data_IF_664196901900
#
_entry.id   IF_664196901900
#
_cell.length_a   1.000
_cell.length_b   1.000
_cell.length_c   1.000
_cell.angle_alpha   90.00
_cell.angle_beta   90.00
_cell.angle_gamma   90.00
#
_symmetry.space_group_name_H-M   'P 1'
#
loop_
_entity.id
_entity.type
_entity.pdbx_description
1 polymer ?
#
# COMPACT_ATOMS: atom_id res chain seq x y z
N UNK A 1 13.09 41.72 8.32
CA UNK A 1 13.30 40.98 6.94
C UNK A 1 11.82 41.09 5.93
N UNK A 2 11.84 41.86 5.16
CA UNK A 2 10.44 41.99 4.28
C UNK A 2 10.51 40.89 3.34
N UNK A 3 9.93 39.72 3.78
CA UNK A 3 9.45 38.20 2.82
C UNK A 3 8.52 38.80 1.68
N UNK A 4 8.72 38.15 0.99
CA UNK A 4 7.88 38.44 -0.78
C UNK A 4 6.77 37.49 -0.02
N UNK A 5 5.31 37.94 -1.07
CA UNK A 5 3.88 37.31 -0.62
C UNK A 5 4.37 36.16 -1.28
N UNK A 6 4.59 35.95 -2.86
CA UNK A 6 4.49 34.75 -3.50
C UNK A 6 5.44 33.78 -2.68
N UNK A 7 6.68 34.16 -2.52
CA UNK A 7 7.66 33.20 -1.11
C UNK A 7 6.95 32.72 -0.65
N UNK A 8 6.56 33.49 0.41
CA UNK A 8 5.18 33.03 1.57
C UNK A 8 4.01 32.53 1.42
N UNK A 9 3.55 32.45 0.54
CA UNK A 9 2.32 31.47 -0.29
C UNK A 9 2.90 30.15 -0.67
N UNK A 10 3.87 30.17 -1.59
CA UNK A 10 4.37 28.84 -2.05
C UNK A 10 5.37 28.34 -0.59
N UNK A 11 5.62 28.75 0.14
CA UNK A 11 6.58 28.18 1.51
C UNK A 11 5.36 27.59 2.13
N UNK A 12 3.88 28.29 2.65
CA UNK A 12 2.51 27.79 3.25
C UNK A 12 1.93 26.33 2.44
N UNK A 13 2.03 26.71 1.39
CA UNK A 13 1.85 25.45 0.62
C UNK A 13 2.26 24.21 0.63
N UNK A 14 3.23 24.24 1.31
CA UNK A 14 4.75 23.16 1.50
C UNK A 14 5.48 22.86 0.66
N UNK A 15 6.05 23.40 -0.70
CA UNK A 15 6.57 23.63 -1.63
C UNK A 15 8.40 23.37 -0.75
N UNK A 16 9.53 22.79 -1.20
CA UNK A 16 10.83 22.73 -1.07
C UNK A 16 11.26 23.97 -1.77
N UNK A 17 12.50 24.44 -1.15
CA UNK A 17 13.22 25.34 -1.13
C UNK A 17 13.46 25.60 -2.80
N UNK A 18 14.05 24.69 -3.16
CA UNK A 18 14.51 24.28 -4.51
C UNK A 18 12.88 24.63 -5.55
N UNK A 19 12.07 23.85 -5.56
CA UNK A 19 10.53 24.49 -6.19
C UNK A 19 10.29 25.40 -6.20
N UNK A 20 10.19 26.15 -5.14
CA UNK A 20 10.22 27.45 -5.18
C UNK A 20 11.44 28.36 -5.74
N UNK A 21 12.78 28.24 -5.83
CA UNK A 21 13.45 29.25 -6.47
C UNK A 21 13.15 28.34 -8.18
N UNK A 22 12.66 27.16 -8.05
CA UNK A 22 12.77 26.89 -9.87
C UNK A 22 11.45 27.64 -10.35
N UNK A 23 10.48 27.85 -9.45
CA UNK A 23 9.12 28.43 -10.17
C UNK A 23 9.20 29.64 -10.25
N UNK A 24 9.57 30.01 -9.51
CA UNK A 24 9.70 32.28 -9.31
C UNK A 24 10.53 32.52 -10.04
N UNK A 25 12.33 31.55 -10.27
CA UNK A 25 12.98 31.92 -10.74
C UNK A 25 14.33 32.88 -9.81
N UNK A 26 14.35 32.37 -8.51
CA UNK A 26 15.07 33.39 -7.60
C UNK A 26 15.50 32.15 -7.09
N UNK A 27 17.17 32.76 -6.70
CA UNK A 27 17.67 31.72 -5.52
C UNK A 27 17.46 31.26 -3.99
N UNK A 28 17.71 29.66 -4.17
CA UNK A 28 16.96 29.39 -3.18
C UNK A 28 17.63 29.69 -1.75
N UNK A 29 19.03 29.57 -1.73
CA UNK A 29 19.86 30.17 -0.65
C UNK A 29 19.67 31.33 -0.11
N UNK A 30 19.94 32.61 -1.00
CA UNK A 30 19.74 33.81 -0.50
C UNK A 30 18.02 34.16 -0.38
N UNK A 31 17.03 33.76 -1.12
CA UNK A 31 15.87 34.28 -0.97
C UNK A 31 14.95 33.33 -0.01
N UNK A 32 14.71 32.34 -0.56
CA UNK A 32 13.42 31.05 0.08
C UNK A 32 14.09 30.69 1.63
N UNK A 33 15.30 30.23 2.09
CA UNK A 33 15.71 30.05 2.74
C UNK A 33 15.72 30.63 4.33
N UNK A 34 15.98 32.00 4.02
CA UNK A 34 15.45 33.00 4.93
C UNK A 34 14.37 33.42 5.33
N UNK A 35 13.36 33.68 4.33
CA UNK A 35 11.89 33.61 3.77
C UNK A 35 11.28 32.42 5.25
N UNK A 36 12.02 31.06 4.64
CA UNK A 36 11.51 30.16 5.63
C UNK A 36 11.56 30.33 7.08
N UNK A 37 13.15 30.77 7.54
CA UNK A 37 12.96 30.78 8.55
C UNK A 37 12.67 31.99 9.48
N UNK A 38 12.44 33.27 8.69
CA UNK A 38 10.96 34.35 9.13
C UNK A 38 10.21 33.75 9.27
N UNK A 39 9.87 32.86 8.73
CA UNK A 39 8.13 32.62 9.05
C UNK A 39 8.03 31.57 9.72
N UNK A 40 9.25 30.84 10.41
CA UNK A 40 9.23 29.52 11.10
C UNK A 40 9.10 28.15 10.69
N UNK A 41 9.24 27.97 9.37
CA UNK A 41 8.19 27.11 8.79
C UNK A 41 9.57 25.80 8.74
N UNK A 42 8.53 24.71 9.25
CA UNK A 42 9.84 23.73 8.92
C UNK A 42 10.55 23.12 7.69
N UNK A 43 11.61 23.12 7.56
CA UNK A 43 12.14 22.70 6.14
C UNK A 43 11.30 21.36 5.76
N UNK A 44 11.43 21.63 4.34
CA UNK A 44 10.69 20.35 3.53
C UNK A 44 11.51 19.02 3.75
N UNK A 45 11.56 18.09 4.14
CA UNK A 45 12.28 16.59 4.08
C UNK A 45 11.76 16.31 2.83
N UNK A 46 12.77 16.26 2.03
CA UNK A 46 12.71 15.37 0.95
C UNK A 46 12.93 14.06 1.25
N UNK A 47 11.62 13.47 1.14
CA UNK A 47 11.61 11.62 1.28
C UNK A 47 11.03 11.26 -0.54
N UNK A 48 12.08 10.48 -1.12
CA UNK A 48 11.64 9.87 -2.19
C UNK A 48 10.37 9.18 -2.04
N UNK A 49 9.39 9.74 -2.75
CA UNK A 49 8.65 9.27 -2.89
C UNK A 49 8.72 7.83 -3.66
N UNK A 50 7.96 6.65 -3.11
CA UNK A 50 7.89 5.45 -4.21
C UNK A 50 7.03 5.66 -5.34
N UNK A 51 8.15 5.59 -6.61
CA UNK A 51 7.38 6.01 -7.79
C UNK A 51 6.50 5.00 -7.77
N UNK A 52 5.90 3.74 -7.19
CA UNK A 52 5.01 2.58 -7.46
C UNK A 52 4.47 2.32 -6.02
N UNK A 53 2.99 2.21 -5.80
CA UNK A 53 2.37 1.52 -4.74
C UNK A 53 2.80 -0.13 -4.31
N UNK A 54 2.64 -0.37 -3.26
CA UNK A 54 2.84 -1.57 -2.94
C UNK A 54 1.41 -2.57 -4.12
N UNK A 55 0.98 -2.06 -4.25
CA UNK A 55 -0.76 -2.96 -5.44
C UNK A 55 0.03 -2.79 -6.66
N UNK A 56 0.90 -1.46 -7.02
CA UNK A 56 1.34 -1.62 -8.45
C UNK A 56 2.40 -2.39 -8.50
N UNK A 57 3.52 -2.63 -7.52
CA UNK A 57 4.23 -3.82 -7.56
C UNK A 57 4.10 -5.09 -7.32
N UNK A 58 3.17 -5.20 -6.81
CA UNK A 58 1.82 -6.68 -6.91
C UNK A 58 1.17 -7.22 -8.35
N UNK A 59 1.03 -5.80 -8.63
CA UNK A 59 0.27 -6.30 -10.37
C UNK A 59 1.78 -6.21 -11.02
N UNK A 60 3.00 -6.05 -10.88
CA UNK A 60 4.05 -6.18 -11.38
C UNK A 60 4.75 -7.87 -11.45
N UNK A 61 4.36 -8.70 -10.68
CA UNK A 61 4.69 -9.88 -10.13
C UNK A 61 3.86 -10.99 -9.76
N UNK A 62 2.48 -11.00 -10.51
CA UNK A 62 1.43 -12.03 -10.48
C UNK A 62 1.74 -12.00 -12.03
N UNK A 63 1.18 -13.47 -12.40
CA UNK A 63 0.88 -13.92 -13.80
C UNK A 63 -0.54 -14.85 -14.12
N UNK A 64 -1.48 -14.74 -14.67
CA UNK A 64 -2.73 -15.50 -14.35
C UNK A 64 -2.24 -16.84 -14.64
N UNK A 65 -3.07 -17.77 -14.42
CA UNK A 65 -3.20 -19.35 -14.60
C UNK A 65 -4.53 -19.25 -15.29
N UNK A 66 -4.14 -20.89 -16.50
CA UNK A 66 -5.45 -21.29 -17.35
C UNK A 66 -6.56 -21.58 -16.04
N UNK A 67 -6.48 -21.96 -14.56
CA UNK A 67 -7.10 -22.22 -14.04
C UNK A 67 -8.23 -21.32 -12.76
N UNK A 68 -8.36 -20.09 -13.59
CA UNK A 68 -8.46 -18.80 -12.40
C UNK A 68 -8.03 -18.57 -11.68
N UNK A 69 -6.83 -19.04 -11.37
CA UNK A 69 -5.85 -18.19 -10.59
C UNK A 69 -4.63 -17.54 -10.96
N UNK A 70 -3.81 -16.54 -9.76
CA UNK A 70 -2.86 -16.22 -10.13
C UNK A 70 -1.82 -16.45 -8.99
N UNK A 71 -0.51 -17.14 -10.30
CA UNK A 71 0.65 -17.37 -9.18
C UNK A 71 2.10 -15.82 -9.31
N UNK A 72 2.22 -16.16 -8.15
CA UNK A 72 3.25 -15.03 -7.70
C UNK A 72 4.82 -15.29 -8.60
N UNK A 73 5.60 -14.37 -9.02
CA UNK A 73 6.29 -14.50 -9.83
C UNK A 73 8.05 -13.29 -8.78
N UNK A 74 7.69 -13.62 -7.97
CA UNK A 74 8.47 -12.41 -6.94
C UNK A 74 9.33 -13.49 -6.10
N UNK A 75 9.54 -12.68 -5.37
CA UNK A 75 9.89 -13.28 -4.16
C UNK A 75 9.39 -14.11 -2.94
N UNK A 76 9.59 -15.09 -2.82
CA UNK A 76 8.92 -16.04 -1.48
C UNK A 76 10.12 -16.32 -0.14
N UNK A 77 9.30 -16.37 0.89
CA UNK A 77 9.70 -16.51 2.00
C UNK A 77 10.25 -18.16 1.94
N UNK A 78 10.26 -18.27 3.78
CA UNK A 78 11.25 -19.95 3.87
C UNK A 78 10.06 -21.02 3.62
N UNK A 79 8.70 -20.40 3.93
CA UNK A 79 7.53 -21.20 4.26
C UNK A 79 6.97 -21.06 2.67
N UNK A 80 7.30 -20.50 1.25
CA UNK A 80 7.27 -20.35 0.26
C UNK A 80 5.84 -18.95 0.55
N UNK A 81 5.87 -18.34 1.27
CA UNK A 81 4.48 -17.85 1.28
C UNK A 81 5.22 -16.13 -0.13
N UNK A 82 4.32 -15.63 -0.58
CA UNK A 82 4.88 -14.62 -1.49
C UNK A 82 5.03 -13.35 -0.81
N UNK A 83 5.54 -12.84 -1.22
CA UNK A 83 6.56 -11.77 -0.41
C UNK A 83 6.92 -10.52 -1.13
N UNK A 84 6.48 -9.06 -0.89
CA UNK A 84 7.04 -7.91 -1.41
C UNK A 84 7.42 -7.19 -0.65
N UNK A 85 8.45 -6.39 -0.64
CA UNK A 85 9.23 -5.26 0.63
C UNK A 85 8.86 -3.94 -0.17
N UNK A 86 8.49 -3.16 0.42
CA UNK A 86 8.28 -1.55 0.01
C UNK A 86 8.18 -1.03 0.97
N UNK A 87 8.90 0.25 0.32
CA UNK A 87 9.07 1.52 1.75
C UNK A 87 9.31 1.42 3.37
N UNK A 88 10.17 0.14 3.23
CA UNK A 88 11.18 -0.43 4.08
C UNK A 88 10.21 -1.58 5.09
N UNK A 89 8.77 -1.46 4.64
CA UNK A 89 7.73 -2.70 5.38
C UNK A 89 7.62 -3.68 4.08
N UNK A 90 7.67 -4.81 4.80
CA UNK A 90 7.11 -6.40 4.12
C UNK A 90 5.81 -6.63 4.41
N UNK A 91 5.59 -6.62 3.07
CA UNK A 91 3.71 -7.39 2.88
C UNK A 91 4.34 -8.84 2.05
N UNK A 92 3.14 -9.48 2.92
CA UNK A 92 2.89 -10.56 1.83
C UNK A 92 1.88 -10.54 0.81
N UNK A 93 2.04 -11.43 -0.46
CA UNK A 93 1.32 -11.01 -1.38
C UNK A 93 0.04 -11.38 -1.73
N UNK A 94 -0.95 -12.32 -0.04
CA UNK A 94 -2.18 -12.81 0.12
C UNK A 94 -2.75 -11.26 1.10
N UNK A 95 -1.78 -10.44 2.17
CA UNK A 95 -2.38 -9.33 2.67
C UNK A 95 -2.58 -8.32 1.34
N UNK A 96 -1.60 -8.34 -0.11
CA UNK A 96 -2.03 -6.75 -1.07
C UNK A 96 -3.51 -7.42 -1.93
N UNK A 97 -3.26 -8.71 -2.00
CA UNK A 97 -4.41 -9.53 -2.79
C UNK A 97 -5.85 -8.97 -2.01
N UNK A 98 -5.92 -9.24 -0.57
CA UNK A 98 -6.99 -9.04 -0.02
C UNK A 98 -7.08 -7.32 -0.27
N UNK A 99 -6.42 -6.64 0.15
CA UNK A 99 -7.01 -4.86 -0.07
C UNK A 99 -7.18 -5.11 -1.35
N UNK A 100 -6.77 -5.66 -2.04
CA UNK A 100 -6.85 -4.92 -3.78
C UNK A 100 -8.47 -5.11 -4.07
N UNK A 101 -8.94 -6.55 -3.40
CA UNK A 101 -10.14 -6.80 -3.46
C UNK A 101 -11.19 -6.00 -2.80
N UNK A 102 -10.90 -5.84 -1.54
CA UNK A 102 -11.74 -5.23 -0.40
C UNK A 102 -11.91 -4.16 -0.33
N UNK A 103 -10.42 -2.97 -0.93
CA UNK A 103 -10.41 -2.07 -0.16
C UNK A 103 -10.27 -1.73 1.01
N UNK A 104 -9.43 -2.49 2.19
CA UNK A 104 -9.40 -2.73 3.25
C UNK A 104 -8.39 -3.69 3.83
N UNK A 105 -7.28 -3.46 5.00
CA UNK A 105 -6.49 -4.22 5.22
C UNK A 105 -7.42 -5.69 6.18
N UNK A 106 -7.47 -6.72 5.92
CA UNK A 106 -7.37 -7.97 6.34
C UNK A 106 -7.58 -8.09 8.52
N UNK A 107 -8.40 -8.87 8.91
CA UNK A 107 -8.98 -8.82 10.02
C UNK A 107 -7.59 -9.87 10.65
N UNK A 108 -6.24 -9.18 10.96
CA UNK A 108 -5.45 -10.40 11.26
C UNK A 108 -4.85 -10.90 9.79
N UNK A 109 -4.82 -12.33 10.10
CA UNK A 109 -4.53 -12.68 8.89
C UNK A 109 -4.57 -13.01 7.37
N UNK A 110 -4.66 -12.55 6.30
CA UNK A 110 -5.25 -13.09 4.94
C UNK A 110 -4.45 -14.16 4.54
N UNK A 111 -5.53 -15.40 4.49
CA UNK A 111 -4.92 -16.64 3.86
C UNK A 111 -6.03 -17.20 2.37
N UNK A 112 -5.50 -17.87 1.54
CA UNK A 112 -5.72 -18.48 0.92
C UNK A 112 -7.18 -18.98 0.70
N UNK A 113 -8.83 -18.89 0.27
CA UNK A 113 -9.63 -19.50 0.44
C UNK A 113 -10.22 -20.36 -0.84
N UNK A 114 -9.19 -20.03 -1.80
CA UNK A 114 -9.70 -21.09 -3.01
C UNK A 114 -9.40 -22.35 -3.28
N UNK A 115 -8.70 -22.91 -2.15
CA UNK A 115 -7.67 -24.13 -2.40
C UNK A 115 -6.54 -24.30 -2.93
N UNK A 116 -6.15 -23.54 -3.68
CA UNK A 116 -4.78 -23.87 -4.76
C UNK A 116 -4.05 -22.94 -3.12
N UNK A 117 -2.76 -23.77 -3.52
CA UNK A 117 -1.56 -23.11 -2.76
C UNK A 117 -0.65 -22.27 -3.37
N UNK A 118 -0.48 -21.21 -2.56
CA UNK A 118 -0.04 -19.95 -2.97
C UNK A 118 -0.72 -18.94 -4.06
N UNK A 119 -1.86 -19.13 -4.37
CA UNK A 119 -2.68 -18.37 -5.09
C UNK A 119 -2.81 -16.94 -4.45
N UNK A 120 -2.27 -16.13 -5.59
CA UNK A 120 -2.35 -14.78 -5.22
C UNK A 120 -3.09 -13.71 -5.93
N UNK A 121 -4.21 -14.28 -6.28
CA UNK A 121 -5.53 -14.04 -7.20
C UNK A 121 -6.47 -13.09 -6.13
N UNK A 122 -6.63 -11.57 -6.18
CA UNK A 122 -7.41 -11.23 -5.77
C UNK A 122 -9.22 -11.58 -5.52
N UNK A 123 -9.74 -11.56 -4.06
CA UNK A 123 -10.78 -11.92 -4.32
C UNK A 123 -10.69 -13.59 -3.64
N UNK A 124 -9.53 -14.13 -3.95
CA UNK A 124 -9.07 -15.68 -3.62
C UNK A 124 -8.78 -15.64 -1.80
N UNK A 125 -8.86 -14.59 -1.06
CA UNK A 125 -8.64 -14.65 0.36
C UNK A 125 -9.62 -14.53 1.12
N UNK A 126 -9.62 -14.88 2.48
CA UNK A 126 -10.48 -14.39 3.20
C UNK A 126 -9.71 -14.30 4.81
N UNK A 127 -10.41 -12.89 5.70
CA UNK A 127 -9.46 -12.81 6.91
C UNK A 127 -10.15 -13.82 7.62
N UNK A 128 -9.87 -13.34 9.16
CA UNK A 128 -9.97 -13.86 10.40
C UNK A 128 -11.88 -13.91 10.41
N UNK A 129 -12.36 -12.51 10.12
CA UNK A 129 -13.90 -12.60 10.14
C UNK A 129 -14.59 -13.43 9.14
N UNK A 130 -13.82 -13.47 7.58
CA UNK A 130 -14.91 -14.20 6.90
C UNK A 130 -14.62 -15.97 7.12
N UNK A 131 -13.43 -16.00 7.78
CA UNK A 131 -13.71 -17.99 8.50
C UNK A 131 -14.36 -17.83 9.07
N UNK A 132 -14.69 -17.17 9.90
CA UNK A 132 -15.35 -17.28 11.18
C UNK A 132 -16.85 -17.02 10.53
N UNK A 133 -17.23 -16.46 9.69
CA UNK A 133 -18.76 -16.56 9.12
C UNK A 133 -18.92 -17.57 8.30
N UNK A 134 -17.77 -18.17 7.71
CA UNK A 134 -17.57 -19.30 7.01
C UNK A 134 -17.98 -20.45 8.04
N UNK A 135 -17.32 -20.97 9.27
CA UNK A 135 -17.92 -21.69 10.07
C UNK A 135 -18.86 -21.53 10.56
N UNK A 136 -19.41 -20.41 10.83
CA UNK A 136 -20.92 -20.13 11.13
C UNK A 136 -22.05 -20.64 10.32
N UNK A 137 -21.82 -20.00 8.76
CA UNK A 137 -22.30 -21.01 7.71
C UNK A 137 -22.56 -22.33 7.96
N UNK A 138 -21.36 -22.87 8.22
CA UNK A 138 -21.17 -24.63 8.01
C UNK A 138 -21.75 -24.94 8.85
N UNK A 139 -21.71 -24.52 10.10
CA UNK A 139 -22.45 -25.20 11.45
C UNK A 139 -23.93 -24.83 11.36
N UNK A 140 -24.50 -23.82 10.91
CA UNK A 140 -26.14 -23.85 10.99
C UNK A 140 -26.34 -24.81 9.34
N UNK A 141 -25.21 -25.00 8.09
CA UNK A 141 -26.12 -25.65 7.54
C UNK A 141 -26.22 -27.52 7.50
N UNK A 142 -25.56 -27.83 8.74
CA UNK A 142 -25.30 -29.13 9.56
C UNK A 142 -26.52 -29.09 10.25
N UNK A 143 -26.77 -27.95 11.01
CA UNK A 143 -28.16 -28.03 12.23
C UNK A 143 -29.04 -28.50 10.83
N UNK A 144 -29.35 -28.22 9.77
CA UNK A 144 -30.71 -28.25 9.29
C UNK A 144 -30.23 -29.36 8.36
N UNK A 145 -29.60 -29.65 7.83
CA UNK A 145 -29.43 -30.59 6.59
C UNK A 145 -28.79 -31.88 7.15
N UNK A 146 -28.27 -31.47 8.47
CA UNK A 146 -26.96 -32.82 8.75
C UNK A 146 -25.60 -32.97 8.41
N UNK A 147 -24.52 -33.21 8.78
CA UNK A 147 -23.58 -33.13 7.96
C UNK A 147 -23.28 -33.72 6.90
N UNK A 148 -22.16 -32.81 5.86
CA UNK A 148 -21.78 -33.41 5.02
C UNK A 148 -21.13 -34.43 5.02
N UNK A 149 -21.00 -35.52 4.07
CA UNK A 149 -20.56 -36.46 3.82
C UNK A 149 -18.70 -36.09 3.31
#
# INVERSE_FOLDING_TARGET
>A
MNVRADVAELLRAGLSDRAIGRELGVDPIATVRPARQALGIPKSKPGRRPTATPEDLFWRRVKPTDDDHMEWTGHHGAEGTPLLRHGGVLHTGYRLAFRIANGRDPDGYALPSCGREHCVKPGHHGDRADRAREKRVDALYADIFGPSA
#
